data_IF_129801376693
#
_entry.id   IF_129801376693
#
_cell.length_a   1.000
_cell.length_b   1.000
_cell.length_c   1.000
_cell.angle_alpha   90.00
_cell.angle_beta   90.00
_cell.angle_gamma   90.00
#
_symmetry.space_group_name_H-M   'P 1'
#
loop_
_entity.id
_entity.type
_entity.pdbx_description
1 polymer ?
#
# COMPACT_ATOMS: atom_id res chain seq x y z
N UNK A 1 51.32 -2.68 -56.99
CA UNK A 1 50.10 -2.36 -56.28
C UNK A 1 49.37 -3.63 -55.36
N UNK A 2 49.59 -4.04 -54.00
CA UNK A 2 48.63 -4.66 -53.43
C UNK A 2 48.74 -4.11 -51.53
N UNK A 3 49.11 -3.83 -51.36
CA UNK A 3 49.33 -3.44 -49.55
C UNK A 3 48.02 -3.22 -49.21
N UNK A 4 47.25 -2.49 -49.92
CA UNK A 4 45.92 -1.81 -49.31
C UNK A 4 45.34 -3.13 -49.09
N UNK A 5 44.95 -3.98 -50.12
CA UNK A 5 44.01 -5.46 -49.97
C UNK A 5 44.09 -6.13 -48.90
N UNK A 6 45.53 -6.12 -48.15
CA UNK A 6 45.79 -7.05 -47.29
C UNK A 6 45.32 -6.35 -45.99
N UNK A 7 45.54 -5.30 -45.30
CA UNK A 7 45.47 -4.50 -44.78
C UNK A 7 43.92 -4.19 -44.29
N UNK A 8 43.16 -3.91 -45.19
CA UNK A 8 41.35 -4.21 -45.32
C UNK A 8 41.43 -5.85 -45.23
N UNK A 9 41.57 -6.96 -45.06
CA UNK A 9 41.29 -8.15 -44.87
C UNK A 9 41.89 -8.46 -43.44
N UNK A 10 42.58 -7.66 -42.96
CA UNK A 10 42.82 -7.98 -41.51
C UNK A 10 42.33 -7.29 -40.51
N UNK A 11 41.59 -5.98 -41.29
CA UNK A 11 40.91 -5.21 -40.01
C UNK A 11 39.05 -6.31 -40.03
N UNK A 12 38.99 -6.66 -41.46
CA UNK A 12 37.93 -6.94 -41.36
C UNK A 12 37.55 -8.42 -40.57
N UNK A 13 38.75 -9.39 -40.38
CA UNK A 13 38.76 -10.35 -39.81
C UNK A 13 38.86 -9.84 -37.96
N UNK A 14 39.78 -8.98 -37.81
CA UNK A 14 39.59 -8.26 -36.37
C UNK A 14 38.50 -8.03 -36.09
N UNK A 15 37.54 -7.07 -36.79
CA UNK A 15 36.19 -6.58 -36.48
C UNK A 15 35.33 -7.89 -36.49
N UNK A 16 35.39 -8.84 -37.15
CA UNK A 16 34.34 -10.03 -36.83
C UNK A 16 34.67 -10.90 -35.46
N UNK A 17 36.07 -10.95 -36.01
CA UNK A 17 36.38 -11.66 -34.18
C UNK A 17 35.97 -10.84 -32.95
N UNK A 18 36.24 -9.73 -32.83
CA UNK A 18 35.71 -8.46 -32.24
C UNK A 18 33.68 -9.13 -32.01
N UNK A 19 33.25 -8.75 -32.89
CA UNK A 19 31.74 -9.44 -32.87
C UNK A 19 31.25 -10.22 -32.28
N UNK A 20 32.25 -11.50 -32.61
CA UNK A 20 32.32 -13.12 -32.11
C UNK A 20 32.54 -12.69 -30.75
N UNK A 21 33.18 -11.55 -30.07
CA UNK A 21 33.46 -12.23 -28.45
C UNK A 21 32.49 -11.11 -27.94
N UNK A 22 31.64 -9.66 -28.49
CA UNK A 22 31.06 -9.69 -28.03
C UNK A 22 29.50 -10.11 -27.96
N UNK A 23 29.02 -11.10 -29.24
CA UNK A 23 27.93 -11.65 -28.77
C UNK A 23 27.68 -12.66 -28.02
N UNK A 24 29.32 -13.80 -27.62
CA UNK A 24 29.41 -14.37 -26.72
C UNK A 24 29.07 -13.88 -25.42
N UNK A 25 30.03 -12.38 -24.49
CA UNK A 25 29.79 -11.78 -23.95
C UNK A 25 28.33 -11.28 -23.52
N UNK A 26 27.51 -10.94 -25.06
CA UNK A 26 25.88 -10.68 -24.56
C UNK A 26 25.46 -12.14 -24.00
N UNK A 27 25.36 -12.77 -25.05
CA UNK A 27 24.66 -13.79 -24.48
C UNK A 27 25.28 -14.91 -22.99
N UNK A 28 26.64 -14.62 -22.35
CA UNK A 28 26.71 -14.86 -20.80
C UNK A 28 26.05 -13.69 -20.40
N UNK A 29 25.91 -12.52 -20.51
CA UNK A 29 25.24 -11.56 -19.27
C UNK A 29 23.29 -11.68 -19.85
N UNK A 30 23.23 -12.05 -20.48
CA UNK A 30 21.66 -12.64 -20.80
C UNK A 30 21.06 -13.80 -19.80
N UNK A 31 22.11 -14.80 -19.95
CA UNK A 31 22.16 -16.09 -19.54
C UNK A 31 22.02 -16.00 -17.58
N UNK A 32 22.92 -14.97 -17.08
CA UNK A 32 23.02 -14.68 -16.23
C UNK A 32 21.83 -13.46 -15.07
N UNK A 33 22.00 -12.72 -16.26
CA UNK A 33 20.42 -12.15 -15.92
C UNK A 33 19.13 -12.95 -15.93
N UNK A 34 18.95 -13.54 -16.37
CA UNK A 34 17.36 -14.73 -16.63
C UNK A 34 17.83 -15.73 -15.62
N UNK A 35 19.07 -15.92 -15.15
CA UNK A 35 18.78 -17.06 -14.12
C UNK A 35 18.38 -16.49 -12.46
N UNK A 36 19.10 -14.80 -12.35
CA UNK A 36 18.92 -14.16 -11.12
C UNK A 36 17.00 -13.49 -11.42
N UNK A 37 16.67 -13.65 -12.82
CA UNK A 37 15.08 -13.02 -12.30
C UNK A 37 14.43 -14.60 -12.15
N UNK A 38 14.37 -15.70 -12.65
CA UNK A 38 14.28 -17.10 -11.98
C UNK A 38 14.36 -17.11 -10.47
N UNK A 39 15.63 -17.02 -10.30
CA UNK A 39 16.02 -17.03 -8.48
C UNK A 39 14.87 -15.70 -8.06
N UNK A 40 14.40 -14.26 -8.33
CA UNK A 40 13.76 -13.54 -7.31
C UNK A 40 12.08 -14.47 -7.81
N UNK A 41 12.07 -14.59 -9.02
CA UNK A 41 10.40 -15.25 -9.29
C UNK A 41 10.76 -16.69 -8.54
N UNK A 42 10.97 -17.19 -7.88
CA UNK A 42 11.28 -18.24 -6.90
C UNK A 42 11.38 -17.93 -5.70
N UNK A 43 11.66 -17.07 -5.32
CA UNK A 43 11.78 -16.51 -3.95
C UNK A 43 10.30 -15.69 -3.80
N UNK A 44 9.66 -14.86 -4.73
CA UNK A 44 8.74 -14.25 -4.73
C UNK A 44 7.11 -15.50 -4.71
N UNK A 45 7.45 -16.37 -5.27
CA UNK A 45 6.22 -17.54 -5.23
C UNK A 45 6.45 -18.47 -3.80
N UNK A 46 7.91 -18.58 -3.50
CA UNK A 46 7.36 -18.89 -2.18
C UNK A 46 7.31 -18.39 -0.60
N UNK A 47 7.55 -17.01 -1.41
CA UNK A 47 6.60 -15.56 -0.02
C UNK A 47 5.24 -15.90 0.01
N UNK A 48 4.92 -15.80 -1.43
CA UNK A 48 3.09 -15.91 -1.87
C UNK A 48 2.85 -17.03 -1.69
N UNK A 49 3.45 -18.01 -1.37
CA UNK A 49 2.45 -19.57 -0.58
C UNK A 49 2.77 -19.41 1.01
N UNK A 50 3.92 -19.13 1.68
CA UNK A 50 3.87 -18.79 2.80
C UNK A 50 2.80 -17.93 3.66
N UNK A 51 2.35 -16.44 2.74
CA UNK A 51 1.21 -16.07 3.10
C UNK A 51 0.17 -16.74 2.39
N UNK A 52 -0.46 -17.33 1.84
CA UNK A 52 -1.49 -17.86 1.37
C UNK A 52 -1.51 -19.07 2.18
N UNK A 53 -0.69 -20.17 2.69
CA UNK A 53 -0.91 -21.07 3.84
C UNK A 53 -0.82 -19.91 5.54
N UNK A 54 -0.20 -18.92 5.67
CA UNK A 54 -0.32 -18.21 6.80
C UNK A 54 -2.26 -17.35 6.97
N UNK A 55 -2.47 -17.65 5.29
CA UNK A 55 -3.85 -17.21 5.36
C UNK A 55 -5.26 -18.03 5.97
N UNK A 56 -5.01 -18.89 6.53
CA UNK A 56 -5.65 -19.74 7.68
C UNK A 56 -5.95 -19.00 9.09
N UNK A 57 -5.06 -18.21 8.94
CA UNK A 57 -5.43 -17.34 10.03
C UNK A 57 -4.70 -15.99 10.06
N UNK A 58 -4.89 -15.23 9.06
CA UNK A 58 -4.80 -13.81 8.97
C UNK A 58 -6.38 -13.76 9.25
N UNK A 59 -7.16 -13.76 10.50
CA UNK A 59 -7.62 -12.14 11.13
C UNK A 59 -6.76 -11.14 10.67
N UNK A 60 -6.98 -10.25 9.60
CA UNK A 60 -6.54 -8.59 9.84
C UNK A 60 -6.46 -8.38 11.29
N UNK A 61 -5.65 -8.34 11.93
CA UNK A 61 -5.65 -7.81 13.38
C UNK A 61 -6.18 -6.24 12.78
N UNK A 62 -7.67 -6.02 12.06
CA UNK A 62 -8.28 -4.56 12.49
C UNK A 62 -8.05 -4.63 13.97
N UNK A 63 -7.05 -3.10 14.18
CA UNK A 63 -6.67 -2.56 14.79
C UNK A 63 -8.13 -2.63 16.43
N UNK A 64 -7.58 -3.64 17.33
CA UNK A 64 -8.94 -3.66 18.01
C UNK A 64 -9.54 -1.89 18.41
N UNK A 65 -10.20 -1.72 17.80
CA UNK A 65 -10.44 -0.36 18.64
C UNK A 65 -11.25 -0.56 19.54
N UNK A 66 -10.66 0.19 20.76
CA UNK A 66 -11.10 0.09 22.10
C UNK A 66 -12.35 0.77 22.06
N UNK A 67 -13.31 -0.03 22.57
CA UNK A 67 -14.76 -0.15 22.39
C UNK A 67 -15.12 1.35 23.21
N UNK A 68 -14.70 2.51 22.85
CA UNK A 68 -14.80 3.66 24.04
C UNK A 68 -16.29 4.13 23.71
N UNK A 69 -17.07 3.98 24.27
CA UNK A 69 -18.23 4.45 23.92
C UNK A 69 -18.68 5.85 24.43
N UNK A 70 -19.63 6.75 23.84
CA UNK A 70 -20.32 8.30 24.58
C UNK A 70 -21.28 8.09 24.63
N UNK A 71 -21.99 8.25 26.17
CA UNK A 71 -23.40 8.56 26.06
C UNK A 71 -23.85 9.81 24.69
N UNK A 72 -25.33 9.15 23.94
CA UNK A 72 -25.76 10.02 22.95
C UNK A 72 -26.34 11.36 23.72
N UNK A 73 -25.98 12.27 22.99
CA UNK A 73 -26.56 13.59 23.61
C UNK A 73 -28.33 14.03 23.04
N UNK A 74 -28.86 14.10 23.48
CA UNK A 74 -30.29 14.16 23.67
C UNK A 74 -30.93 15.34 23.18
N UNK A 75 -29.92 16.12 23.68
CA UNK A 75 -30.53 18.00 23.20
C UNK A 75 -31.56 18.13 24.39
N UNK A 76 -31.45 17.86 26.16
CA UNK A 76 -32.51 18.20 27.20
C UNK A 76 -31.46 19.33 27.94
N UNK A 77 -32.44 19.81 28.77
CA UNK A 77 -31.64 21.60 29.22
C UNK A 77 -29.89 20.62 30.04
N UNK A 78 -30.69 19.85 30.64
CA UNK A 78 -29.71 19.00 31.82
C UNK A 78 -28.39 18.19 31.47
N UNK A 79 -28.67 18.28 29.92
CA UNK A 79 -27.41 17.61 29.50
C UNK A 79 -26.36 18.73 28.75
N UNK A 80 -25.38 19.02 29.21
CA UNK A 80 -24.41 20.37 28.82
C UNK A 80 -23.23 19.42 27.74
N UNK A 81 -23.83 20.29 25.97
CA UNK A 81 -23.07 19.87 25.19
C UNK A 81 -22.08 20.29 24.98
N UNK A 82 -21.28 21.16 25.58
CA UNK A 82 -20.01 21.53 26.11
C UNK A 82 -19.30 20.30 26.79
N UNK A 83 -19.76 19.64 27.62
CA UNK A 83 -19.14 18.34 28.11
C UNK A 83 -19.24 17.30 27.62
N UNK A 84 -20.09 16.97 26.76
CA UNK A 84 -20.16 16.12 25.51
C UNK A 84 -19.59 16.01 24.54
N UNK A 85 -19.44 17.57 23.79
CA UNK A 85 -18.15 17.76 22.98
C UNK A 85 -16.54 17.57 23.20
N UNK A 86 -16.20 17.70 24.94
CA UNK A 86 -15.29 16.78 25.03
C UNK A 86 -15.17 15.42 24.91
N UNK A 87 -15.89 14.40 25.59
CA UNK A 87 -15.61 13.71 25.55
C UNK A 87 -16.13 12.98 23.93
N UNK A 88 -16.97 13.55 23.28
CA UNK A 88 -16.75 13.16 21.95
C UNK A 88 -15.07 13.29 20.87
N UNK A 89 -14.13 14.24 21.33
CA UNK A 89 -13.21 14.41 21.00
C UNK A 89 -12.38 13.16 21.20
N UNK A 90 -12.40 13.15 22.90
CA UNK A 90 -11.42 12.14 23.58
C UNK A 90 -12.05 10.71 22.60
N UNK A 91 -13.10 10.24 22.46
CA UNK A 91 -13.68 9.09 21.44
C UNK A 91 -12.87 8.96 20.56
N UNK A 92 -13.00 10.30 19.70
CA UNK A 92 -12.37 10.65 18.08
C UNK A 92 -11.17 10.31 18.25
N UNK A 93 -10.37 10.66 18.91
CA UNK A 93 -9.17 10.50 19.19
C UNK A 93 -8.67 9.03 19.41
N UNK A 94 -9.58 8.42 20.39
CA UNK A 94 -9.01 7.41 20.64
C UNK A 94 -9.82 6.55 19.62
N UNK A 95 -10.35 6.36 18.79
CA UNK A 95 -10.76 5.85 17.81
C UNK A 95 -9.89 6.04 16.10
N UNK A 96 -8.99 6.80 16.27
CA UNK A 96 -8.15 7.50 15.11
C UNK A 96 -9.33 7.69 14.12
N UNK A 97 -9.82 8.60 14.19
CA UNK A 97 -11.01 9.06 13.16
C UNK A 97 -10.33 10.17 12.39
N UNK A 98 -9.40 10.08 11.50
CA UNK A 98 -8.79 11.69 11.28
C UNK A 98 -9.61 12.09 10.34
N UNK A 99 -10.26 11.46 9.11
CA UNK A 99 -11.06 12.06 8.37
C UNK A 99 -12.04 12.73 8.79
N UNK A 100 -12.17 13.99 7.70
CA UNK A 100 -13.21 15.03 8.89
C UNK A 100 -14.79 14.92 8.27
N UNK A 101 -15.10 13.99 7.37
CA UNK A 101 -16.60 13.72 7.38
C UNK A 101 -17.01 12.71 8.18
N UNK A 102 -15.73 11.45 8.44
CA UNK A 102 -15.76 10.54 9.29
C UNK A 102 -15.93 10.85 10.98
N UNK A 103 -15.73 11.79 11.30
CA UNK A 103 -15.90 12.56 12.21
C UNK A 103 -17.08 13.15 12.46
N UNK A 104 -17.41 13.89 11.30
CA UNK A 104 -18.51 14.41 11.33
C UNK A 104 -20.58 13.50 11.40
N UNK A 105 -19.95 12.11 10.67
CA UNK A 105 -20.92 11.04 10.29
C UNK A 105 -20.77 10.52 12.44
N UNK A 106 -19.50 10.76 12.71
CA UNK A 106 -19.89 10.30 14.15
C UNK A 106 -20.57 10.45 15.23
N UNK A 107 -19.89 11.73 14.94
CA UNK A 107 -20.81 13.03 15.71
C UNK A 107 -22.39 12.84 16.02
N UNK A 108 -22.81 12.65 14.35
CA UNK A 108 -24.41 12.48 14.09
C UNK A 108 -24.87 11.18 14.94
N UNK A 109 -24.21 10.27 14.68
CA UNK A 109 -24.63 8.88 14.59
C UNK A 109 -24.95 9.03 16.56
N UNK A 110 -24.17 9.96 17.31
CA UNK A 110 -24.18 10.07 18.68
C UNK A 110 -25.38 10.91 19.04
N UNK A 111 -26.13 11.57 18.00
CA UNK A 111 -27.55 12.39 18.47
C UNK A 111 -28.52 11.37 18.85
N UNK A 112 -29.39 11.95 19.51
CA UNK A 112 -30.70 11.25 19.81
C UNK A 112 -31.71 12.26 19.80
N UNK A 113 -33.37 11.81 20.03
CA UNK A 113 -33.75 12.31 20.50
C UNK A 113 -33.83 14.23 19.82
N UNK A 114 -34.15 15.30 20.60
CA UNK A 114 -34.54 16.73 20.01
C UNK A 114 -33.25 16.74 18.98
N UNK A 115 -32.03 16.65 20.41
CA UNK A 115 -31.15 16.57 18.85
C UNK A 115 -30.49 16.42 17.40
N UNK A 116 -31.01 14.80 17.43
CA UNK A 116 -31.24 13.91 16.44
C UNK A 116 -32.11 14.70 15.03
N UNK A 117 -33.58 15.01 15.89
CA UNK A 117 -34.60 15.64 14.87
C UNK A 117 -34.12 17.47 14.40
N UNK A 118 -33.35 17.87 14.91
CA UNK A 118 -33.08 18.98 15.13
C UNK A 118 -31.71 19.20 13.54
N UNK A 119 -30.87 18.47 14.17
CA UNK A 119 -29.94 18.30 12.87
C UNK A 119 -30.13 17.83 11.58
N UNK A 120 -31.26 16.58 11.30
CA UNK A 120 -32.05 16.64 10.38
C UNK A 120 -32.74 17.20 9.76
N UNK A 121 -33.35 18.55 10.63
CA UNK A 121 -33.78 19.53 9.99
C UNK A 121 -35.42 19.20 10.05
N UNK A 122 -35.83 18.02 11.12
CA UNK A 122 -37.22 17.19 11.27
C UNK A 122 -38.11 18.40 12.21
N UNK A 123 -39.19 19.17 11.55
CA UNK A 123 -39.74 19.84 12.46
C UNK A 123 -40.77 19.35 13.00
#
# INVERSE_FOLDING_TARGET
MPKNATIAKFIQNELDAEREKVALLHQQGSQQAELLREQGAQQFELLRQQQAAAGGSMHSRRPETLKIDISKYRGVEDESLLRWFVGLDDVIRARRIDDGDMQVAFAQSNLAGRAKTWALGLK
#
